data_IF_812957597480
#
_entry.id   IF_812957597480
#
_cell.length_a   1.000
_cell.length_b   1.000
_cell.length_c   1.000
_cell.angle_alpha   90.00
_cell.angle_beta   90.00
_cell.angle_gamma   90.00
#
_symmetry.space_group_name_H-M   'P 1'
#
loop_
_entity.id
_entity.type
_entity.pdbx_description
1 polymer ?
#
# COMPACT_ATOMS: atom_id res chain seq x y z
N UNK A 1 32.15 -22.93 10.13
CA UNK A 1 31.73 -21.89 8.92
C UNK A 1 30.56 -21.12 9.01
N UNK A 2 30.64 -19.52 8.76
CA UNK A 2 29.76 -18.42 8.44
C UNK A 2 30.26 -17.98 7.35
N UNK A 3 29.47 -17.26 6.19
CA UNK A 3 28.74 -16.58 6.38
C UNK A 3 27.24 -16.26 5.92
N UNK A 4 26.40 -15.12 6.20
CA UNK A 4 26.55 -14.10 7.38
C UNK A 4 25.12 -13.39 7.75
N UNK A 5 25.18 -12.64 8.35
CA UNK A 5 23.93 -12.36 9.20
C UNK A 5 23.22 -11.71 7.64
N UNK A 6 22.09 -11.92 7.52
CA UNK A 6 21.06 -11.31 6.57
C UNK A 6 21.09 -9.60 6.98
N UNK A 7 20.85 -8.31 6.36
CA UNK A 7 20.80 -7.19 7.46
C UNK A 7 19.65 -7.09 8.09
N UNK A 8 20.10 -6.42 9.27
CA UNK A 8 19.29 -5.55 10.44
C UNK A 8 18.73 -4.53 9.01
N UNK A 9 17.64 -4.41 8.90
CA UNK A 9 16.81 -3.23 8.14
C UNK A 9 15.22 -3.44 8.34
N UNK A 10 14.70 -3.69 9.45
CA UNK A 10 14.02 -4.24 10.42
C UNK A 10 12.42 -3.70 9.71
N UNK A 11 12.41 -4.44 8.34
CA UNK A 11 10.70 -4.71 8.29
C UNK A 11 9.47 -5.64 9.15
N UNK A 12 8.19 -5.11 9.69
CA UNK A 12 7.85 -6.54 10.60
C UNK A 12 8.24 -7.94 9.80
N UNK A 13 8.05 -8.91 10.87
CA UNK A 13 8.03 -10.12 11.00
C UNK A 13 7.61 -11.12 9.22
N UNK A 14 7.81 -11.75 8.51
CA UNK A 14 6.92 -11.96 8.06
C UNK A 14 6.60 -13.64 8.07
N UNK A 15 5.36 -13.94 7.38
CA UNK A 15 5.19 -15.45 6.97
C UNK A 15 5.94 -15.87 6.16
N UNK A 16 6.24 -17.45 6.19
CA UNK A 16 7.29 -18.47 5.43
C UNK A 16 7.30 -18.28 4.08
N UNK A 17 5.17 -18.26 3.66
CA UNK A 17 4.86 -17.31 2.83
C UNK A 17 5.41 -16.38 1.95
N UNK A 18 5.48 -15.64 2.52
CA UNK A 18 5.48 -14.27 2.59
C UNK A 18 4.79 -13.31 2.14
N UNK A 19 3.13 -14.19 2.44
CA UNK A 19 1.85 -13.65 2.62
C UNK A 19 1.56 -12.59 3.23
N UNK A 20 2.37 -12.77 4.96
CA UNK A 20 1.80 -11.84 5.88
C UNK A 20 2.71 -10.94 6.51
N UNK A 21 2.80 -9.68 7.03
CA UNK A 21 3.46 -9.23 7.91
C UNK A 21 2.82 -9.36 9.24
N UNK A 22 3.74 -9.98 9.92
CA UNK A 22 2.91 -9.80 11.78
C UNK A 22 3.46 -8.33 12.40
N UNK A 23 2.59 -7.99 13.04
CA UNK A 23 2.02 -6.45 13.86
C UNK A 23 1.38 -6.69 14.87
N UNK A 24 2.08 -6.66 16.03
CA UNK A 24 1.82 -6.81 17.53
C UNK A 24 0.74 -7.97 17.97
N UNK A 25 1.07 -9.53 16.95
CA UNK A 25 0.54 -10.39 17.42
C UNK A 25 -0.57 -10.50 16.61
N UNK A 26 -0.68 -9.93 14.69
CA UNK A 26 -1.77 -10.11 14.13
C UNK A 26 -1.21 -9.98 12.83
N UNK A 27 -1.71 -10.75 12.17
CA UNK A 27 -1.32 -11.00 10.49
C UNK A 27 -2.09 -9.90 9.89
N UNK A 28 -1.56 -9.49 8.96
CA UNK A 28 -1.91 -7.91 7.98
C UNK A 28 -1.29 -8.42 6.49
N UNK A 29 -1.83 -8.37 5.65
CA UNK A 29 -1.44 -8.98 4.28
C UNK A 29 -0.58 -8.13 3.79
N UNK A 30 1.15 -9.16 3.36
CA UNK A 30 1.52 -8.16 2.85
C UNK A 30 1.94 -7.16 1.18
N UNK A 31 2.27 -6.15 1.28
CA UNK A 31 3.08 -5.84 0.19
C UNK A 31 2.85 -6.92 -1.09
N UNK A 32 2.17 -6.82 -2.46
CA UNK A 32 2.39 -8.19 -3.34
C UNK A 32 3.73 -7.53 -3.87
N UNK A 33 5.02 -8.81 -3.35
CA UNK A 33 6.22 -8.62 -4.23
C UNK A 33 6.20 -8.98 -4.91
N UNK A 34 5.39 -8.74 -6.61
CA UNK A 34 5.59 -8.87 -7.98
C UNK A 34 5.85 -7.23 -8.11
N UNK A 35 5.38 -5.92 -7.40
CA UNK A 35 5.52 -4.79 -8.11
C UNK A 35 6.89 -4.49 -8.19
N UNK A 36 6.92 -3.87 -9.39
CA UNK A 36 8.34 -3.15 -9.50
C UNK A 36 8.73 -2.07 -8.15
N UNK A 37 9.39 -1.30 -8.08
CA UNK A 37 9.66 -0.94 -6.73
C UNK A 37 9.63 0.15 -6.59
N UNK A 38 9.33 1.31 -7.99
CA UNK A 38 8.77 2.34 -8.66
C UNK A 38 7.36 2.41 -8.14
N UNK A 39 6.43 1.73 -8.63
CA UNK A 39 4.94 2.01 -8.42
C UNK A 39 4.98 1.72 -7.30
N UNK A 40 5.54 0.71 -6.51
CA UNK A 40 5.24 0.10 -4.76
C UNK A 40 5.81 1.33 -3.68
N UNK A 41 6.73 2.65 -4.20
CA UNK A 41 7.27 3.51 -3.96
C UNK A 41 6.27 4.74 -4.23
N UNK A 42 5.38 5.16 -5.24
CA UNK A 42 4.70 5.76 -5.52
C UNK A 42 3.13 5.53 -4.68
N UNK A 43 2.71 4.22 -4.84
CA UNK A 43 1.92 4.02 -4.27
C UNK A 43 1.77 4.57 -2.30
N UNK A 44 2.53 3.91 -1.90
CA UNK A 44 3.62 4.20 -0.29
C UNK A 44 3.62 5.41 -0.37
N UNK A 45 3.80 6.10 -0.96
CA UNK A 45 3.96 7.77 -1.02
C UNK A 45 2.82 8.55 -0.73
N UNK A 46 1.50 8.01 -1.62
CA UNK A 46 0.24 8.15 -1.77
C UNK A 46 -0.30 8.30 -0.34
N UNK A 47 -0.17 6.74 0.23
CA UNK A 47 -0.61 6.19 1.87
C UNK A 47 0.02 7.29 2.30
N UNK A 48 1.00 7.56 2.23
CA UNK A 48 1.64 8.61 3.43
C UNK A 48 0.90 9.69 3.61
N UNK A 49 0.46 10.18 2.28
CA UNK A 49 0.14 12.04 2.02
C UNK A 49 -1.75 11.17 2.72
N UNK A 50 -2.04 10.66 2.24
CA UNK A 50 -3.33 10.35 2.62
C UNK A 50 -3.74 10.32 4.30
N UNK A 51 -2.86 9.82 4.71
CA UNK A 51 -2.42 9.23 5.76
C UNK A 51 -2.24 10.43 6.73
N UNK A 52 -1.38 11.32 6.33
CA UNK A 52 -0.84 12.66 7.10
C UNK A 52 -2.38 13.66 7.21
N UNK A 53 -2.79 14.06 5.81
CA UNK A 53 -4.02 14.61 5.74
C UNK A 53 -5.45 14.14 6.48
N UNK A 54 -5.25 12.59 7.03
CA UNK A 54 -6.24 12.29 7.92
C UNK A 54 -6.14 12.77 9.48
N UNK A 55 -4.62 13.22 9.53
CA UNK A 55 -4.66 13.47 11.25
C UNK A 55 -4.87 15.10 11.30
N UNK A 56 -4.60 15.91 10.45
CA UNK A 56 -5.30 17.44 10.71
C UNK A 56 -6.61 17.56 10.22
N UNK A 57 -7.43 16.54 8.72
CA UNK A 57 -8.71 16.93 8.60
C UNK A 57 -9.92 16.49 9.34
N UNK A 58 -10.79 17.45 9.43
CA UNK A 58 -12.04 17.38 10.57
C UNK A 58 -13.26 17.07 9.72
N UNK A 59 -13.28 17.52 8.89
CA UNK A 59 -14.55 17.46 7.42
C UNK A 59 -14.81 16.66 7.29
N UNK A 60 -16.00 16.13 7.77
CA UNK A 60 -16.57 14.45 7.16
C UNK A 60 -16.35 14.21 5.59
N UNK A 61 -16.48 14.90 4.73
CA UNK A 61 -16.75 14.89 3.14
C UNK A 61 -14.86 14.87 2.69
N UNK A 62 -13.95 15.57 3.31
CA UNK A 62 -13.01 15.63 3.18
C UNK A 62 -12.14 14.44 3.85
N UNK A 63 -12.43 14.01 4.85
CA UNK A 63 -12.23 12.62 5.49
C UNK A 63 -12.48 11.68 4.62
N UNK A 64 -13.26 11.41 4.59
CA UNK A 64 -14.08 10.94 3.19
C UNK A 64 -13.49 10.31 1.92
N UNK A 65 -13.26 11.43 1.68
CA UNK A 65 -12.24 11.42 0.20
C UNK A 65 -11.00 10.81 0.54
N UNK A 66 -9.75 10.89 1.96
CA UNK A 66 -8.93 11.07 1.75
C UNK A 66 -8.92 9.19 2.48
N UNK A 67 -10.03 9.25 3.00
CA UNK A 67 -9.99 7.25 3.46
C UNK A 67 -9.99 6.91 1.97
N UNK A 68 -10.65 7.09 0.87
CA UNK A 68 -10.89 6.54 -0.45
C UNK A 68 -9.73 6.62 -1.19
N UNK A 69 -8.41 7.23 -0.84
CA UNK A 69 -7.49 7.87 -1.48
C UNK A 69 -6.38 6.41 -0.31
N UNK A 70 -6.35 6.09 0.46
CA UNK A 70 -5.65 5.01 1.41
C UNK A 70 -6.01 4.26 0.94
N UNK A 71 -7.39 3.39 0.59
CA UNK A 71 -8.26 1.99 0.53
C UNK A 71 -7.38 2.20 -1.50
N UNK A 72 -7.76 3.05 -2.02
CA UNK A 72 -7.18 2.90 -3.41
C UNK A 72 -5.24 2.04 -3.76
N UNK A 73 -4.67 3.22 -2.53
CA UNK A 73 -3.53 2.88 -2.35
C UNK A 73 -3.25 1.50 -2.15
N UNK A 74 -4.23 0.85 -1.04
CA UNK A 74 -3.63 -0.61 -0.52
C UNK A 74 -4.37 -1.25 -0.96
N UNK A 75 -5.04 -0.70 -2.39
CA UNK A 75 -5.70 -2.08 -3.28
C UNK A 75 -4.66 -2.41 -4.34
N UNK A 76 -3.69 -0.76 -4.74
CA UNK A 76 -2.61 -0.91 -5.56
C UNK A 76 -1.57 -1.77 -5.30
N UNK A 77 -1.15 -1.30 -3.62
CA UNK A 77 0.15 -2.38 -2.68
C UNK A 77 -0.35 -3.96 -2.64
N UNK A 78 -1.81 -4.33 -3.39
CA UNK A 78 -2.08 -5.50 -2.53
C UNK A 78 -3.05 -5.87 -1.21
N UNK A 79 -2.53 -5.38 -0.46
CA UNK A 79 -3.02 -5.28 1.11
C UNK A 79 -4.84 -4.94 1.11
N UNK A 80 -5.35 -4.83 0.33
CA UNK A 80 -6.51 -5.16 0.46
C UNK A 80 -7.15 -5.62 -1.11
N UNK A 81 -8.81 -6.23 -0.79
CA UNK A 81 -9.46 -6.40 -2.22
C UNK A 81 -9.27 -8.02 -2.48
N UNK A 82 -9.03 -8.45 -3.33
CA UNK A 82 -8.55 -9.64 -3.67
C UNK A 82 -6.92 -10.27 -3.35
N UNK A 83 -6.84 -11.58 -2.65
CA UNK A 83 -5.92 -11.91 -2.64
C UNK A 83 -4.96 -11.78 -3.31
N UNK A 84 -3.61 -11.22 -3.70
CA UNK A 84 -2.33 -11.22 -4.22
C UNK A 84 -2.08 -12.46 -4.89
N UNK A 85 -2.16 -13.41 -4.20
CA UNK A 85 -1.61 -14.76 -4.48
C UNK A 85 -2.72 -15.56 -5.19
N UNK A 86 -4.16 -15.51 -5.68
CA UNK A 86 -5.07 -15.30 -6.12
C UNK A 86 -5.19 -15.02 -7.40
N UNK A 87 -4.65 -14.05 -7.57
CA UNK A 87 -3.97 -13.20 -8.96
C UNK A 87 -3.43 -13.78 -9.70
N UNK A 88 -3.49 -13.70 -10.92
CA UNK A 88 -2.86 -13.58 -12.31
C UNK A 88 -1.53 -12.66 -12.13
N UNK A 89 -0.25 -12.87 -13.03
CA UNK A 89 0.51 -12.08 -12.60
C UNK A 89 0.08 -10.49 -13.35
N UNK A 90 -0.78 -10.82 -14.01
CA UNK A 90 -0.66 -9.27 -15.18
C UNK A 90 -2.19 -8.60 -14.39
N UNK A 91 -2.97 -9.51 -13.58
CA UNK A 91 -4.41 -9.18 -12.95
C UNK A 91 -3.64 -7.76 -11.41
N UNK A 92 -2.73 -8.60 -11.07
CA UNK A 92 -1.73 -8.29 -10.29
C UNK A 92 -0.79 -6.78 -10.48
N UNK A 93 -0.58 -6.72 -11.45
CA UNK A 93 0.32 -5.55 -12.19
C UNK A 93 -0.36 -4.64 -12.56
N UNK A 94 -1.98 -5.00 -13.76
CA UNK A 94 -2.49 -4.06 -13.81
C UNK A 94 -3.09 -3.28 -12.25
N UNK A 95 -3.73 -3.95 -11.88
CA UNK A 95 -4.09 -3.33 -10.13
C UNK A 95 -3.70 -2.31 -9.94
N UNK A 96 -2.24 -2.44 -9.72
CA UNK A 96 -1.62 -1.95 -9.29
C UNK A 96 -1.48 -0.49 -10.05
N UNK A 97 -1.42 -0.23 -11.56
CA UNK A 97 -1.33 0.83 -12.43
C UNK A 97 -2.50 1.40 -12.05
N UNK A 98 -3.51 0.54 -12.57
CA UNK A 98 -4.82 1.32 -12.35
C UNK A 98 -4.83 1.87 -10.95
N UNK A 99 -4.38 1.50 -9.96
CA UNK A 99 -4.85 2.36 -8.50
C UNK A 99 -3.65 4.01 -8.41
N UNK A 100 -2.72 3.74 -9.00
CA UNK A 100 -1.73 4.44 -9.23
C UNK A 100 -2.46 5.52 -10.01
N UNK A 101 -2.57 5.36 -11.13
CA UNK A 101 -3.75 6.25 -12.29
C UNK A 101 -4.49 6.89 -11.28
N UNK A 102 -5.77 6.05 -10.99
CA UNK A 102 -6.43 6.68 -10.21
C UNK A 102 -6.13 8.03 -9.47
N UNK A 103 -5.45 7.42 -8.51
CA UNK A 103 -4.56 8.62 -7.56
C UNK A 103 -4.15 9.50 -7.90
N UNK A 104 -3.78 9.50 -9.30
CA UNK A 104 -2.85 10.80 -9.89
C UNK A 104 -3.66 11.40 -10.47
N UNK A 105 -4.87 10.87 -10.90
CA UNK A 105 -5.80 11.46 -11.44
C UNK A 105 -6.97 12.64 -10.86
N UNK A 106 -6.77 11.64 -9.67
CA UNK A 106 -8.08 12.46 -8.49
C UNK A 106 -7.20 13.19 -8.26
N UNK A 107 -7.34 14.74 -8.07
CA UNK A 107 -6.98 15.35 -6.84
C UNK A 107 -7.55 15.87 -5.45
N UNK A 108 -6.23 16.10 -5.37
CA UNK A 108 -6.86 15.86 -3.78
C UNK A 108 -7.14 16.74 -2.99
N UNK A 109 -8.10 16.11 -2.21
CA UNK A 109 -9.01 17.04 -1.81
C UNK A 109 -8.71 18.22 -0.43
N UNK A 110 -9.10 19.13 -0.46
CA UNK A 110 -9.07 20.47 0.32
C UNK A 110 -7.64 20.88 -0.65
N UNK A 111 -7.46 20.92 -1.81
CA UNK A 111 -6.36 21.83 -2.24
C UNK A 111 -7.20 22.84 -3.31
N UNK A 112 -7.31 23.48 -2.78
CA UNK A 112 -7.97 25.08 -3.46
C UNK A 112 -6.85 25.08 -4.25
N UNK A 113 -6.95 25.78 -5.75
CA UNK A 113 -6.23 26.70 -6.21
C UNK A 113 -6.03 28.08 -5.77
#
# INVERSE_FOLDING_TARGET
MSPGAPPAEGGPERTEDGRYILVRGRRWRATDPLLEESVATALRSELGRARSALRTTRDPEVVAAWRARVQLAKEGLGERGEAWWTLSEADRLGRAEQRLQELTARKAPGTAG
#
